data_IF_911715027020
#
_entry.id   IF_911715027020
#
_cell.length_a   1.000
_cell.length_b   1.000
_cell.length_c   1.000
_cell.angle_alpha   90.00
_cell.angle_beta   90.00
_cell.angle_gamma   90.00
#
_symmetry.space_group_name_H-M   'P 1'
#
loop_
_entity.id
_entity.type
_entity.pdbx_description
1 polymer ?
#
# COMPACT_ATOMS: atom_id res chain seq x y z
N UNK A 1 0.03 2.09 -14.20
CA UNK A 1 -0.53 2.26 -15.77
C UNK A 1 -2.41 1.42 -15.39
N UNK A 2 -2.80 0.25 -14.62
CA UNK A 2 -3.62 -0.07 -14.18
C UNK A 2 -4.46 1.17 -14.15
N UNK A 3 -4.66 1.64 -13.01
CA UNK A 3 -5.12 2.54 -12.48
C UNK A 3 -5.60 3.75 -12.90
N UNK A 4 -4.30 4.30 -13.78
CA UNK A 4 -4.66 5.44 -14.81
C UNK A 4 -5.13 5.75 -16.08
N UNK A 5 -5.13 4.37 -16.81
CA UNK A 5 -5.80 3.83 -18.11
C UNK A 5 -6.61 2.63 -18.13
N UNK A 6 -6.70 1.87 -17.02
CA UNK A 6 -8.18 0.98 -17.04
C UNK A 6 -9.26 1.34 -16.58
N UNK A 7 -10.64 0.19 -16.47
CA UNK A 7 -11.62 0.87 -16.13
C UNK A 7 -11.99 1.27 -14.58
N UNK A 8 -12.64 2.25 -14.22
CA UNK A 8 -13.24 3.37 -13.27
C UNK A 8 -14.04 2.64 -12.50
N UNK A 9 -13.56 1.05 -12.04
CA UNK A 9 -14.64 -0.06 -11.30
C UNK A 9 -13.64 -0.06 -9.64
N UNK A 10 -12.51 1.23 -9.42
CA UNK A 10 -11.89 0.65 -7.89
C UNK A 10 -12.01 1.35 -7.34
N UNK A 11 -11.74 1.47 -6.02
CA UNK A 11 -11.17 2.45 -4.84
C UNK A 11 -9.78 2.05 -4.66
N UNK A 12 -8.68 3.16 -4.05
CA UNK A 12 -7.71 3.02 -3.82
C UNK A 12 -7.32 3.34 -2.08
N UNK A 13 -6.48 2.41 -1.25
CA UNK A 13 -5.94 2.48 -0.12
C UNK A 13 -4.44 2.85 -0.90
N UNK A 14 -4.11 4.13 -0.09
CA UNK A 14 -2.45 4.82 -0.12
C UNK A 14 -2.25 4.51 1.48
N UNK A 15 -1.22 3.71 1.23
CA UNK A 15 -0.26 3.43 2.81
C UNK A 15 0.66 4.34 2.86
N UNK A 16 1.45 5.28 3.53
CA UNK A 16 2.26 6.35 3.54
C UNK A 16 2.77 5.82 4.91
N UNK A 17 4.30 5.99 4.88
CA UNK A 17 5.12 6.01 6.07
C UNK A 17 5.39 7.73 6.08
N UNK A 18 4.90 8.13 7.86
CA UNK A 18 5.36 9.62 7.58
C UNK A 18 7.03 9.90 8.06
N UNK A 19 7.18 9.19 8.27
CA UNK A 19 9.24 8.65 8.76
C UNK A 19 9.88 7.88 8.48
N UNK A 20 10.76 7.64 7.25
CA UNK A 20 11.54 5.99 7.38
C UNK A 20 12.70 6.53 7.75
N UNK A 21 12.93 7.02 8.82
CA UNK A 21 14.04 7.18 9.37
C UNK A 21 15.35 7.28 8.94
N UNK A 22 15.16 7.50 6.91
CA UNK A 22 16.43 7.67 6.69
C UNK A 22 16.41 9.16 6.57
N UNK A 23 17.89 9.40 6.57
CA UNK A 23 18.59 11.19 6.54
C UNK A 23 19.32 10.69 5.57
N UNK A 24 19.83 10.27 4.51
CA UNK A 24 20.23 10.39 3.08
C UNK A 24 19.71 11.45 2.58
N UNK A 25 20.75 12.56 2.25
CA UNK A 25 20.50 13.82 0.97
C UNK A 25 20.69 13.28 -0.09
N UNK A 26 19.87 13.69 -0.84
CA UNK A 26 20.61 14.11 -2.49
C UNK A 26 21.23 14.91 -2.44
N UNK A 27 22.53 14.63 -3.17
CA UNK A 27 23.79 15.71 -3.13
C UNK A 27 23.61 16.84 -4.09
N UNK A 28 23.77 17.92 -4.21
CA UNK A 28 23.93 18.74 -5.05
C UNK A 28 24.83 18.77 -6.08
N UNK A 29 24.55 19.07 -7.20
CA UNK A 29 25.16 18.87 -8.80
C UNK A 29 24.69 17.00 -9.12
N UNK A 30 24.20 16.32 -8.59
CA UNK A 30 23.46 15.01 -8.99
C UNK A 30 23.26 15.47 -10.50
N UNK A 31 22.42 16.68 -11.07
CA UNK A 31 22.16 16.73 -12.30
C UNK A 31 23.50 16.86 -13.45
N UNK A 32 24.70 17.30 -12.93
CA UNK A 32 25.88 17.33 -14.02
C UNK A 32 26.30 15.60 -14.31
N UNK A 33 26.13 14.43 -13.27
CA UNK A 33 26.51 13.40 -13.50
C UNK A 33 25.52 13.03 -14.28
N UNK A 34 24.26 13.51 -14.54
CA UNK A 34 23.20 12.57 -15.02
C UNK A 34 22.61 13.42 -15.88
N UNK A 35 23.54 14.13 -16.92
CA UNK A 35 22.97 15.59 -18.10
C UNK A 35 21.69 15.05 -18.62
N UNK A 36 21.07 14.19 -18.87
CA UNK A 36 20.00 13.25 -19.62
C UNK A 36 18.54 13.57 -18.77
N UNK A 37 19.05 13.55 -16.88
CA UNK A 37 17.69 13.85 -16.74
C UNK A 37 17.79 14.93 -15.53
N UNK A 38 16.36 15.81 -16.13
CA UNK A 38 16.36 16.88 -14.91
C UNK A 38 16.21 16.38 -13.68
N UNK A 39 17.50 16.62 -12.94
CA UNK A 39 16.90 16.30 -11.31
C UNK A 39 17.34 17.06 -10.48
N UNK A 40 17.24 18.50 -10.80
CA UNK A 40 17.33 19.71 -10.23
C UNK A 40 16.39 19.94 -9.00
N UNK A 41 15.06 19.61 -9.64
CA UNK A 41 14.14 19.65 -8.30
C UNK A 41 14.19 19.40 -6.97
N UNK A 42 15.20 17.79 -7.45
CA UNK A 42 15.69 16.81 -5.64
C UNK A 42 16.33 16.80 -5.01
N UNK A 43 17.46 18.06 -5.70
CA UNK A 43 19.14 18.03 -5.02
C UNK A 43 18.14 19.17 -3.71
N UNK A 44 18.88 18.40 -2.52
CA UNK A 44 18.99 18.87 -1.20
C UNK A 44 17.67 17.90 -0.59
N UNK A 45 16.72 17.71 -1.07
CA UNK A 45 15.72 16.85 -0.41
C UNK A 45 16.68 15.49 0.01
N UNK A 46 15.52 14.91 1.50
CA UNK A 46 15.98 13.60 2.19
C UNK A 46 15.32 13.06 0.96
N UNK A 47 15.81 11.40 1.38
CA UNK A 47 14.47 10.36 0.79
C UNK A 47 13.38 10.09 0.86
N UNK A 48 13.19 10.82 2.43
CA UNK A 48 11.80 10.42 3.41
C UNK A 48 11.40 11.64 2.58
N UNK A 49 11.73 12.62 2.28
CA UNK A 49 10.56 14.02 1.62
C UNK A 49 10.44 13.66 0.37
N UNK A 50 11.30 13.02 -0.40
CA UNK A 50 10.98 13.10 -2.15
C UNK A 50 10.09 11.49 -2.25
N UNK A 51 10.34 10.70 -1.46
CA UNK A 51 9.08 9.37 -1.21
C UNK A 51 7.97 9.84 -1.12
N UNK A 52 7.61 10.88 -0.14
CA UNK A 52 6.25 11.00 0.46
C UNK A 52 5.43 12.68 -0.33
N UNK A 53 6.92 13.00 -1.27
CA UNK A 53 6.04 14.20 -1.98
C UNK A 53 5.59 13.09 -3.50
N UNK A 54 6.19 12.67 -3.77
CA UNK A 54 6.15 11.79 -4.81
C UNK A 54 4.87 10.72 -4.60
N UNK A 55 4.27 10.38 -3.31
CA UNK A 55 3.30 9.60 -3.05
C UNK A 55 2.14 10.86 -3.11
N UNK A 56 2.21 11.89 -2.16
CA UNK A 56 1.23 13.09 -2.46
C UNK A 56 0.93 13.30 -4.44
N UNK A 57 1.63 13.72 -5.13
CA UNK A 57 1.76 14.10 -5.99
C UNK A 57 0.98 12.31 -6.81
N UNK A 58 1.02 11.53 -6.46
CA UNK A 58 0.09 10.27 -7.03
C UNK A 58 -0.87 10.39 -6.69
N UNK A 59 -1.40 10.20 -5.85
CA UNK A 59 -2.51 10.21 -5.34
C UNK A 59 -3.45 11.30 -5.90
N UNK A 60 -2.80 12.81 -5.94
CA UNK A 60 -3.48 14.09 -6.05
C UNK A 60 -4.00 13.51 -7.45
N UNK A 61 -2.94 13.06 -8.73
CA UNK A 61 -2.96 12.64 -9.95
C UNK A 61 -3.86 11.64 -9.89
N UNK A 62 -4.51 10.82 -9.25
CA UNK A 62 -5.34 9.53 -9.26
C UNK A 62 -6.39 10.42 -9.08
N UNK A 63 -6.50 11.26 -7.94
CA UNK A 63 -7.99 11.56 -7.77
C UNK A 63 -8.24 12.85 -8.89
N UNK A 64 -7.60 13.65 -9.40
CA UNK A 64 -8.05 14.70 -10.15
C UNK A 64 -7.86 14.37 -11.41
N UNK A 65 -7.14 14.08 -11.94
CA UNK A 65 -7.41 13.16 -13.65
C UNK A 65 -8.25 11.98 -13.77
N UNK A 66 -8.57 11.15 -12.50
CA UNK A 66 -9.20 9.94 -12.50
C UNK A 66 -10.74 10.03 -11.91
N UNK A 67 -10.68 10.63 -11.31
CA UNK A 67 -11.83 11.05 -10.27
C UNK A 67 -12.03 9.51 -9.52
N UNK A 68 -11.67 8.28 -9.28
CA UNK A 68 -11.11 7.57 -8.40
C UNK A 68 -11.13 7.35 -6.72
N UNK A 69 -12.10 7.46 -5.74
CA UNK A 69 -11.77 7.30 -4.85
C UNK A 69 -10.56 6.79 -4.21
N UNK A 70 -10.26 7.11 -3.10
CA UNK A 70 -9.08 7.50 -2.23
C UNK A 70 -9.02 7.57 -1.57
N UNK A 71 -8.33 6.59 -0.22
CA UNK A 71 -7.93 6.81 1.29
C UNK A 71 -6.87 7.18 1.41
N UNK A 72 -5.98 7.29 2.71
CA UNK A 72 -5.06 7.17 2.98
C UNK A 72 -4.65 6.76 4.45
N UNK A 73 -3.77 5.85 4.28
CA UNK A 73 -3.48 5.25 5.82
C UNK A 73 -1.88 5.91 5.83
N UNK A 74 -1.97 6.63 7.19
CA UNK A 74 -0.62 6.75 6.94
C UNK A 74 -0.48 6.62 8.72
N UNK A 75 1.51 5.37 8.49
CA UNK A 75 1.47 4.95 9.52
C UNK A 75 2.96 5.66 9.87
N UNK A 76 3.23 6.02 11.58
CA UNK A 76 4.03 7.03 11.68
C UNK A 76 5.95 6.89 11.41
N UNK A 77 6.34 5.24 11.58
CA UNK A 77 7.32 4.60 10.84
C UNK A 77 7.14 3.49 10.84
N UNK A 78 8.42 3.10 9.89
CA UNK A 78 8.30 1.25 9.93
C UNK A 78 9.01 0.90 10.96
N UNK A 79 7.98 0.11 11.72
CA UNK A 79 8.75 -0.85 12.80
C UNK A 79 7.86 -2.09 13.24
N UNK A 80 7.93 -3.11 13.89
CA UNK A 80 6.79 -4.03 14.10
C UNK A 80 5.94 -4.08 14.98
N UNK A 81 5.64 -2.85 15.53
CA UNK A 81 4.51 -2.04 16.19
C UNK A 81 3.41 -1.72 15.27
N UNK A 82 3.93 -1.13 14.55
CA UNK A 82 3.56 0.28 13.61
C UNK A 82 2.56 -0.88 12.50
N UNK A 83 3.70 -2.16 12.30
CA UNK A 83 3.31 -3.20 11.27
C UNK A 83 2.11 -3.99 11.31
N UNK A 84 2.56 -4.24 12.99
CA UNK A 84 1.60 -5.52 13.48
C UNK A 84 0.43 -4.81 14.05
N UNK A 85 -0.15 -3.63 14.00
CA UNK A 85 -1.13 -2.42 14.48
C UNK A 85 -1.47 -2.34 13.02
N UNK A 86 -1.28 -2.27 11.87
CA UNK A 86 -1.79 -2.10 10.55
C UNK A 86 -2.11 -3.40 10.14
N UNK A 87 -1.59 -4.50 10.39
CA UNK A 87 -1.88 -6.25 9.70
C UNK A 87 -3.34 -6.54 10.79
N UNK A 88 -3.35 -6.11 12.20
CA UNK A 88 -4.53 -6.32 13.00
C UNK A 88 -5.82 -5.26 12.52
N UNK A 89 -5.46 -4.63 12.19
CA UNK A 89 -6.64 -3.19 11.58
C UNK A 89 -7.12 -3.90 10.51
N UNK A 90 -6.40 -4.47 9.49
CA UNK A 90 -6.92 -5.48 8.56
C UNK A 90 -7.71 -6.37 8.56
N UNK A 91 -7.28 -6.86 9.68
CA UNK A 91 -8.16 -8.14 10.06
C UNK A 91 -9.38 -7.84 10.99
N UNK A 92 -9.33 -6.95 11.80
CA UNK A 92 -10.15 -6.65 11.80
C UNK A 92 -11.79 -5.90 11.08
N UNK A 93 -11.20 -5.28 10.32
CA UNK A 93 -11.94 -4.54 9.31
C UNK A 93 -12.30 -5.81 7.86
N UNK A 94 -11.96 -6.95 7.95
CA UNK A 94 -12.65 -7.81 7.49
C UNK A 94 -13.26 -8.37 8.58
N UNK A 95 -13.49 -8.87 9.32
CA UNK A 95 -14.43 -9.27 10.26
C UNK A 95 -15.46 -8.66 10.21
N UNK A 96 -15.38 -7.03 10.58
CA UNK A 96 -16.17 -6.36 10.47
C UNK A 96 -17.21 -6.30 8.90
N UNK A 97 -16.69 -6.06 8.28
CA UNK A 97 -17.42 -6.64 6.77
C UNK A 97 -18.03 -7.23 6.30
N UNK A 98 -17.49 -8.86 7.33
CA UNK A 98 -18.15 -9.85 7.34
C UNK A 98 -19.14 -9.97 8.25
N UNK A 99 -19.63 -9.49 8.78
CA UNK A 99 -21.12 -9.28 10.36
C UNK A 99 -21.56 -7.97 9.16
N UNK A 100 -21.25 -6.90 8.83
CA UNK A 100 -22.34 -6.38 7.98
C UNK A 100 -22.73 -6.87 6.43
N UNK A 101 -21.96 -7.75 5.99
CA UNK A 101 -22.40 -8.69 4.80
C UNK A 101 -23.53 -9.56 5.42
N UNK A 102 -23.47 -10.28 6.75
CA UNK A 102 -23.62 -11.07 7.40
C UNK A 102 -23.18 -12.28 6.65
N UNK A 103 -21.91 -12.79 6.55
CA UNK A 103 -21.53 -13.73 5.94
C UNK A 103 -20.48 -14.06 6.75
N UNK A 104 -19.98 -15.55 6.97
CA UNK A 104 -18.72 -16.32 8.05
C UNK A 104 -17.13 -15.77 7.58
N UNK A 105 -17.12 -14.78 8.03
CA UNK A 105 -15.80 -14.22 7.81
C UNK A 105 -14.47 -15.35 8.06
N UNK A 106 -14.85 -16.07 9.22
CA UNK A 106 -13.71 -17.07 9.78
C UNK A 106 -13.44 -18.53 9.21
N UNK A 107 -14.64 -19.05 8.09
CA UNK A 107 -14.68 -20.21 7.13
C UNK A 107 -14.48 -20.14 5.98
N UNK A 108 -13.69 -21.37 5.32
CA UNK A 108 -13.36 -21.28 3.93
C UNK A 108 -13.82 -22.61 3.53
N UNK A 109 -14.90 -22.83 3.63
CA UNK A 109 -15.33 -24.06 3.32
C UNK A 109 -14.61 -25.12 2.25
N UNK A 110 -13.96 -24.13 0.87
CA UNK A 110 -13.35 -24.48 -0.75
C UNK A 110 -11.79 -25.26 0.48
N UNK A 111 -11.45 -24.25 1.25
CA UNK A 111 -9.96 -25.02 1.94
C UNK A 111 -10.33 -26.29 3.11
N UNK A 112 -11.45 -26.36 3.44
CA UNK A 112 -11.34 -27.60 4.35
C UNK A 112 -11.69 -28.97 3.21
N UNK A 113 -12.24 -28.46 2.29
CA UNK A 113 -12.25 -29.99 1.14
C UNK A 113 -11.44 -30.32 0.81
N UNK A 114 -10.41 -29.58 0.41
CA UNK A 114 -8.85 -30.43 0.34
C UNK A 114 -8.78 -30.98 1.98
N UNK A 115 -9.12 -30.60 2.45
CA UNK A 115 -7.90 -31.11 4.01
C UNK A 115 -8.91 -32.45 4.02
N UNK A 116 -10.35 -32.51 3.78
CA UNK A 116 -10.67 -33.56 3.71
C UNK A 116 -10.33 -34.38 2.79
N UNK A 117 -10.23 -34.51 1.88
CA UNK A 117 -10.23 -35.35 0.95
C UNK A 117 -8.27 -35.93 1.05
N UNK A 118 -7.17 -35.45 1.64
CA UNK A 118 -5.89 -35.37 2.31
C UNK A 118 -6.65 -36.32 3.79
N UNK A 119 -7.12 -36.07 4.47
CA UNK A 119 -7.37 -37.10 5.74
C UNK A 119 -7.57 -38.35 5.32
N UNK A 120 -8.68 -38.32 4.10
CA UNK A 120 -8.97 -39.59 3.73
C UNK A 120 -8.05 -40.77 2.49
N UNK A 121 -6.81 -39.89 1.88
CA UNK A 121 -6.24 -40.36 1.53
C UNK A 121 -5.36 -41.47 2.70
N UNK A 122 -5.16 -40.69 3.61
CA UNK A 122 -3.76 -40.79 4.78
C UNK A 122 -4.51 -42.16 6.00
N UNK A 123 -5.99 -42.66 5.62
CA UNK A 123 -6.56 -43.42 6.15
C UNK A 123 -6.77 -44.77 5.49
N UNK A 124 -6.11 -44.46 4.56
CA UNK A 124 -6.12 -46.22 3.69
C UNK A 124 -4.85 -46.52 4.14
#
# INVERSE_FOLDING_TARGET
>A
QLVMEGVRDKTLTFIKVADLKDKTIIPKGANNKFSRLDLAYAEGLSFNELLNKQADATIESVEEQRDIPCDVVTISTVDEYNIAKLMFSYQLLVSCIGAFLQINAYDQPGVEYGKTILKERLQK
#
